data_IF_046002606228
#
_entry.id   IF_046002606228
#
_cell.length_a   1.000
_cell.length_b   1.000
_cell.length_c   1.000
_cell.angle_alpha   90.00
_cell.angle_beta   90.00
_cell.angle_gamma   90.00
#
_symmetry.space_group_name_H-M   'P 1'
#
loop_
_entity.id
_entity.type
_entity.pdbx_description
1 polymer ?
#
# COMPACT_ATOMS: atom_id res chain seq x y z
N UNK A 1 36.87 24.49 8.67
CA UNK A 1 36.44 23.65 9.41
C UNK A 1 34.99 23.58 9.42
N UNK A 2 34.22 24.67 9.38
CA UNK A 2 32.84 25.16 8.74
C UNK A 2 32.16 24.45 7.57
N UNK A 3 33.41 24.83 6.40
CA UNK A 3 32.56 24.41 5.12
C UNK A 3 32.23 22.96 4.68
N UNK A 4 33.36 22.12 5.28
CA UNK A 4 32.65 20.58 4.95
C UNK A 4 31.47 20.57 5.90
N UNK A 5 31.35 20.85 6.69
CA UNK A 5 29.98 20.45 7.47
C UNK A 5 28.67 20.99 6.59
N UNK A 6 29.15 22.07 6.27
CA UNK A 6 28.00 22.92 5.06
C UNK A 6 27.47 22.11 3.91
N UNK A 7 28.44 21.62 3.74
CA UNK A 7 28.71 20.62 2.04
C UNK A 7 27.61 18.69 2.38
N UNK A 8 28.25 18.59 3.72
CA UNK A 8 27.52 17.40 4.08
C UNK A 8 25.47 17.07 4.16
N UNK A 9 25.22 18.78 4.74
CA UNK A 9 24.29 19.04 5.39
C UNK A 9 23.40 18.90 3.70
N UNK A 10 23.78 20.15 2.86
CA UNK A 10 23.28 20.29 1.45
C UNK A 10 23.53 19.07 0.74
N UNK A 11 24.03 17.95 0.70
CA UNK A 11 24.05 16.89 -0.12
C UNK A 11 23.25 15.78 0.68
N UNK A 12 22.71 15.92 1.95
CA UNK A 12 21.87 15.06 2.77
C UNK A 12 20.17 15.69 2.49
N UNK A 13 20.26 17.10 2.33
CA UNK A 13 19.18 17.69 1.75
C UNK A 13 18.52 17.48 0.43
N UNK A 14 19.88 17.87 -0.69
CA UNK A 14 19.97 17.18 -2.02
C UNK A 14 19.37 15.96 -1.97
N UNK A 15 19.96 14.80 -1.45
CA UNK A 15 19.66 13.12 -1.51
C UNK A 15 18.09 13.20 -1.13
N UNK A 16 17.33 14.02 0.35
CA UNK A 16 16.53 13.65 0.88
C UNK A 16 14.93 14.65 -0.28
N UNK A 17 15.75 15.62 -0.94
CA UNK A 17 14.51 15.98 -1.46
C UNK A 17 14.49 15.59 -3.11
N UNK A 18 16.12 15.12 -3.33
CA UNK A 18 15.29 13.53 -4.84
C UNK A 18 14.92 12.84 -4.47
N UNK A 19 14.81 12.02 -3.13
CA UNK A 19 14.59 11.11 -2.75
C UNK A 19 12.97 11.79 -2.92
N UNK A 20 12.11 12.76 -2.38
CA UNK A 20 10.92 12.94 -2.26
C UNK A 20 10.07 13.62 -3.37
N UNK A 21 11.44 14.17 -4.58
CA UNK A 21 10.85 14.47 -5.65
C UNK A 21 10.59 13.12 -6.41
N UNK A 22 11.61 12.02 -6.29
CA UNK A 22 11.33 10.84 -7.00
C UNK A 22 10.61 9.48 -6.07
N UNK A 23 9.74 9.83 -5.54
CA UNK A 23 8.85 9.30 -4.88
C UNK A 23 7.71 9.24 -4.03
N UNK A 24 7.03 10.16 -4.15
CA UNK A 24 5.69 10.18 -3.93
C UNK A 24 4.59 8.93 -4.97
N UNK A 25 4.87 7.74 -3.86
CA UNK A 25 4.35 6.92 -4.24
C UNK A 25 3.16 6.36 -3.74
N UNK A 26 1.65 6.84 -3.72
CA UNK A 26 0.83 6.72 -3.08
C UNK A 26 0.21 5.15 -2.94
N UNK A 27 -0.11 4.36 -2.17
CA UNK A 27 -0.37 2.88 -1.61
C UNK A 27 -1.57 3.29 -0.60
N UNK A 28 -2.83 2.80 -1.14
CA UNK A 28 -3.91 2.62 0.19
C UNK A 28 -3.62 1.19 0.72
N UNK A 29 -3.77 1.11 1.81
CA UNK A 29 -3.78 -0.20 2.82
C UNK A 29 -5.16 -0.43 2.99
N UNK A 30 -6.47 -1.02 2.20
CA UNK A 30 -7.34 -1.97 3.29
C UNK A 30 -7.26 -2.83 4.15
N UNK A 31 -7.51 -2.68 5.41
CA UNK A 31 -6.74 -3.10 6.22
C UNK A 31 -8.33 -3.44 7.28
N UNK A 32 -8.23 -5.20 7.25
CA UNK A 32 -9.46 -5.79 8.16
C UNK A 32 -9.21 -5.56 9.77
N UNK A 33 -10.23 -5.20 10.67
CA UNK A 33 -10.09 -4.91 11.84
C UNK A 33 -9.67 -5.11 12.25
N UNK A 34 -10.11 -6.78 12.83
CA UNK A 34 -9.60 -7.94 13.35
C UNK A 34 -8.22 -8.29 13.11
N UNK A 35 -7.79 -8.20 11.86
CA UNK A 35 -6.51 -8.87 11.98
C UNK A 35 -5.38 -8.10 11.39
N UNK A 36 -5.23 -7.47 10.36
CA UNK A 36 -4.22 -6.73 9.44
C UNK A 36 -4.43 -5.40 9.93
N UNK A 37 -5.33 -4.55 10.99
CA UNK A 37 -5.63 -3.18 11.01
C UNK A 37 -4.69 -3.26 12.79
N UNK A 38 -4.55 -4.49 13.72
CA UNK A 38 -4.45 -4.90 14.74
C UNK A 38 -2.90 -4.89 14.37
N UNK A 39 -2.18 -6.19 13.53
CA UNK A 39 -0.92 -6.30 13.08
C UNK A 39 -0.31 -5.02 12.86
N UNK A 40 -0.54 -4.41 11.78
CA UNK A 40 -0.28 -2.64 11.74
C UNK A 40 0.26 -2.22 13.11
N UNK A 41 -1.01 -1.82 13.70
CA UNK A 41 -1.02 -1.03 14.93
C UNK A 41 0.39 -2.14 16.27
N UNK A 42 0.43 -3.35 15.97
CA UNK A 42 1.66 -4.09 16.64
C UNK A 42 2.33 -3.51 16.29
N UNK A 43 2.78 -3.75 14.75
CA UNK A 43 4.47 -3.09 14.05
C UNK A 43 4.52 -1.58 14.31
N UNK A 44 3.56 -0.73 14.68
CA UNK A 44 4.28 0.30 15.47
C UNK A 44 4.19 0.31 16.56
N UNK A 45 3.84 -0.36 17.63
CA UNK A 45 4.56 -0.59 19.07
C UNK A 45 5.36 -1.18 19.23
N UNK A 46 5.86 -1.93 18.29
CA UNK A 46 7.40 -2.76 18.22
C UNK A 46 8.25 -1.83 17.53
N UNK A 47 8.05 -0.88 17.29
CA UNK A 47 8.91 0.40 16.47
C UNK A 47 9.51 -0.63 14.75
N UNK A 48 8.76 -1.22 14.52
CA UNK A 48 9.56 -1.97 12.89
C UNK A 48 9.37 -0.89 11.94
N UNK A 49 10.46 -0.98 11.42
CA UNK A 49 10.39 0.12 10.60
C UNK A 49 10.06 -0.44 9.10
N UNK A 50 9.52 0.07 8.16
CA UNK A 50 8.60 0.23 7.01
C UNK A 50 8.39 1.32 6.40
N UNK A 51 7.96 1.21 4.82
CA UNK A 51 7.73 2.64 3.68
C UNK A 51 6.50 3.65 4.37
N UNK A 52 6.68 4.59 4.33
CA UNK A 52 5.30 5.70 4.70
C UNK A 52 4.70 5.42 3.65
N UNK A 53 5.24 5.39 2.82
CA UNK A 53 4.44 5.34 1.45
C UNK A 53 2.68 4.83 1.50
N UNK A 54 2.38 4.00 2.17
CA UNK A 54 1.08 3.15 2.58
C UNK A 54 0.31 4.32 3.35
N UNK A 55 -0.87 4.29 2.83
CA UNK A 55 -2.25 4.72 3.67
C UNK A 55 -2.85 3.70 4.17
N UNK A 56 -3.49 3.67 5.83
CA UNK A 56 -3.91 2.48 6.34
C UNK A 56 -5.64 2.79 6.41
N UNK A 57 -6.26 2.49 5.77
CA UNK A 57 -7.99 2.33 5.57
C UNK A 57 -8.25 1.27 6.56
N UNK A 58 -9.00 1.85 7.64
CA UNK A 58 -9.41 0.41 8.29
C UNK A 58 -10.70 -0.06 7.96
N UNK A 59 -11.15 -0.89 7.53
CA UNK A 59 -12.50 -1.68 7.33
C UNK A 59 -12.75 -2.84 8.20
N UNK A 60 -14.08 -2.42 8.61
CA UNK A 60 -15.01 -3.62 9.71
C UNK A 60 -14.29 -5.26 8.98
N UNK A 61 -14.60 -5.62 7.65
CA UNK A 61 -13.93 -7.04 7.31
C UNK A 61 -13.27 -6.87 6.13
N UNK A 62 -12.56 -6.96 4.89
CA UNK A 62 -12.34 -7.34 3.45
C UNK A 62 -13.25 -7.32 2.87
N UNK A 63 -14.10 -8.26 3.46
CA UNK A 63 -15.44 -8.51 2.71
C UNK A 63 -16.44 -7.38 2.24
N UNK A 64 -16.44 -6.01 2.79
CA UNK A 64 -16.82 -4.68 2.53
C UNK A 64 -16.38 -4.40 1.53
N UNK A 65 -14.79 -4.59 1.48
CA UNK A 65 -14.52 -3.87 0.06
C UNK A 65 -14.90 -4.57 -1.17
N UNK A 66 -15.58 -3.24 -1.90
CA UNK A 66 -16.00 -4.04 -2.88
C UNK A 66 -14.90 -3.38 -4.37
N UNK A 67 -15.86 -4.02 -5.21
CA UNK A 67 -14.72 -3.63 -6.93
C UNK A 67 -14.68 -1.90 -6.82
N UNK A 68 -15.98 -1.75 -7.17
CA UNK A 68 -15.83 -0.12 -6.88
C UNK A 68 -14.94 0.55 -5.79
N UNK A 69 -14.84 0.30 -4.91
CA UNK A 69 -13.87 1.33 -4.05
C UNK A 69 -12.52 1.19 -4.15
N UNK A 70 -11.49 -0.27 -5.00
CA UNK A 70 -10.55 -0.63 -5.62
C UNK A 70 -11.07 0.66 -7.05
N UNK A 71 -11.50 0.48 -7.56
CA UNK A 71 -11.59 1.33 -9.13
C UNK A 71 -11.24 2.47 -8.66
N UNK A 72 -12.31 3.22 -7.49
CA UNK A 72 -12.18 4.67 -7.06
C UNK A 72 -10.73 4.86 -6.76
N UNK A 73 -10.15 4.05 -5.92
CA UNK A 73 -8.91 4.42 -5.22
C UNK A 73 -7.76 5.17 -6.56
N UNK A 74 -8.05 4.05 -7.41
CA UNK A 74 -7.00 4.40 -9.18
C UNK A 74 -7.39 5.42 -9.85
N UNK A 75 -8.44 6.10 -9.68
CA UNK A 75 -9.10 7.26 -10.12
C UNK A 75 -8.75 8.47 -9.68
N UNK A 76 -8.51 8.36 -8.47
CA UNK A 76 -8.13 9.50 -7.59
C UNK A 76 -6.52 9.46 -7.92
N UNK A 77 -5.97 8.41 -8.43
CA UNK A 77 -4.60 8.64 -8.56
C UNK A 77 -3.36 7.92 -7.64
N UNK A 78 -3.65 6.83 -7.15
CA UNK A 78 -3.50 6.21 -6.13
C UNK A 78 -2.41 5.35 -7.36
N UNK A 79 -1.37 4.66 -6.73
CA UNK A 79 -0.80 4.24 -7.49
C UNK A 79 0.22 2.56 -7.57
N UNK A 80 -1.02 1.97 -6.17
CA UNK A 80 -1.39 1.41 -5.81
C UNK A 80 -2.22 0.51 -4.49
N UNK A 81 -2.65 -0.61 -5.03
CA UNK A 81 -3.94 -0.84 -3.40
C UNK A 81 -3.37 -2.46 -2.49
N UNK A 82 -3.20 -2.10 -1.86
CA UNK A 82 -2.69 -3.33 -0.62
C UNK A 82 -4.17 -3.65 0.04
N UNK A 83 -4.82 -5.29 -0.10
CA UNK A 83 -6.04 -5.82 0.58
C UNK A 83 -5.45 -6.29 2.07
N UNK A 84 -5.49 -6.03 3.25
CA UNK A 84 -4.86 -7.22 3.63
C UNK A 84 -5.98 -7.80 4.68
N UNK A 85 -5.98 -8.87 5.19
CA UNK A 85 -7.18 -9.60 5.64
C UNK A 85 -6.77 -11.10 6.51
N UNK A 86 -7.51 -11.41 6.92
CA UNK A 86 -7.28 -12.70 7.91
C UNK A 86 -6.83 -13.41 6.91
N UNK A 87 -6.23 -14.51 7.52
CA UNK A 87 -5.66 -15.59 7.04
C UNK A 87 -7.05 -16.76 6.87
N UNK A 88 -6.57 -17.33 5.30
CA UNK A 88 -7.52 -18.31 5.09
C UNK A 88 -8.35 -19.11 6.31
N UNK A 89 -9.63 -19.44 6.32
CA UNK A 89 -9.93 -19.78 7.73
C UNK A 89 -10.12 -19.16 8.40
N UNK A 90 -9.29 -18.46 8.86
CA UNK A 90 -10.09 -17.56 9.96
C UNK A 90 -10.75 -15.78 10.30
N UNK A 91 -11.02 -15.84 9.52
CA UNK A 91 -12.00 -14.85 9.16
C UNK A 91 -13.51 -14.51 9.89
N UNK A 92 -13.14 -13.70 10.68
CA UNK A 92 -14.06 -13.42 11.89
C UNK A 92 -15.95 -13.84 11.14
N UNK A 93 -16.17 -12.95 10.13
CA UNK A 93 -17.34 -13.34 9.10
C UNK A 93 -17.20 -14.27 8.08
N UNK A 94 -16.67 -15.36 8.48
CA UNK A 94 -16.60 -16.44 7.79
C UNK A 94 -15.78 -16.89 6.08
N UNK A 95 -16.44 -15.94 5.57
CA UNK A 95 -16.22 -15.95 4.54
C UNK A 95 -15.71 -14.34 3.47
N UNK A 96 -15.52 -13.13 4.35
CA UNK A 96 -15.29 -12.11 3.88
C UNK A 96 -13.93 -11.97 3.38
N UNK A 97 -12.61 -12.64 3.77
CA UNK A 97 -11.71 -13.00 3.13
C UNK A 97 -11.68 -13.57 1.58
N UNK A 98 -12.08 -14.71 1.16
CA UNK A 98 -12.53 -15.01 0.41
C UNK A 98 -13.52 -14.05 -0.82
N UNK A 99 -14.33 -13.66 -0.51
CA UNK A 99 -15.21 -12.66 -1.27
C UNK A 99 -13.77 -11.59 -1.85
N UNK A 100 -13.14 -11.34 -1.04
CA UNK A 100 -12.16 -10.13 -0.88
C UNK A 100 -11.16 -10.60 -2.38
N UNK A 101 -10.52 -11.67 -2.10
CA UNK A 101 -10.06 -12.29 -2.76
C UNK A 101 -10.40 -12.20 -4.26
N UNK A 102 -11.48 -13.20 -4.51
CA UNK A 102 -12.57 -12.80 -6.09
C UNK A 102 -12.47 -11.85 -6.38
N UNK A 103 -13.01 -10.84 -5.71
CA UNK A 103 -12.81 -8.80 -6.10
C UNK A 103 -11.61 -8.29 -6.42
N UNK A 104 -10.51 -8.47 -5.90
CA UNK A 104 -9.31 -8.50 -5.66
C UNK A 104 -8.65 -9.13 -7.31
N UNK A 105 -9.05 -10.26 -7.79
CA UNK A 105 -8.40 -11.05 -9.05
C UNK A 105 -9.69 -10.38 -9.88
N UNK A 106 -10.70 -10.11 -9.64
CA UNK A 106 -11.28 -9.17 -11.14
C UNK A 106 -10.85 -8.19 -11.33
N UNK A 107 -10.75 -6.93 -10.17
CA UNK A 107 -9.92 -6.44 -10.39
C UNK A 107 -8.96 -6.15 -11.38
N UNK A 108 -8.00 -7.48 -10.90
CA UNK A 108 -6.51 -7.14 -11.52
C UNK A 108 -6.71 -8.26 -13.22
N UNK A 109 -8.32 -8.35 -13.40
CA UNK A 109 -8.86 -8.58 -14.68
C UNK A 109 -8.96 -7.53 -15.27
N UNK A 110 -9.21 -6.44 -14.77
CA UNK A 110 -10.11 -5.15 -15.54
C UNK A 110 -8.87 -4.37 -15.42
N UNK A 111 -8.02 -4.05 -14.91
CA UNK A 111 -6.91 -3.47 -14.62
C UNK A 111 -5.94 -3.72 -16.33
N UNK A 112 -5.58 -5.07 -16.07
CA UNK A 112 -4.85 -5.47 -17.56
C UNK A 112 -6.05 -5.28 -18.76
N UNK A 113 -7.15 -5.12 -19.08
CA UNK A 113 -7.86 -4.37 -19.71
C UNK A 113 -7.31 -3.63 -20.75
N UNK A 114 -7.28 -2.42 -19.71
CA UNK A 114 -7.12 -1.27 -19.83
C UNK A 114 -6.00 -0.67 -19.70
N UNK A 115 -4.77 -1.81 -20.06
CA UNK A 115 -3.58 -1.52 -20.03
C UNK A 115 -2.39 -1.39 -18.76
N UNK A 116 -3.50 -1.56 -17.38
CA UNK A 116 -2.34 -1.01 -16.45
C UNK A 116 -2.42 -2.44 -15.59
N UNK A 117 -0.81 -2.34 -14.73
CA UNK A 117 -0.51 -3.36 -14.06
C UNK A 117 -1.05 -4.29 -13.50
N UNK A 118 -1.48 -5.56 -13.49
CA UNK A 118 -2.15 -6.03 -12.72
C UNK A 118 -1.87 -5.95 -11.03
N UNK A 119 0.27 -6.10 -10.97
CA UNK A 119 0.09 -6.48 -9.66
C UNK A 119 0.60 -4.84 -8.49
N UNK A 120 -0.51 -3.76 -9.25
CA UNK A 120 -0.72 -2.64 -8.44
C UNK A 120 -1.83 -2.84 -7.36
N UNK A 121 -3.07 -4.12 -8.01
CA UNK A 121 -3.36 -4.86 -6.75
C UNK A 121 -3.09 -6.07 -6.25
N UNK A 122 -3.26 -5.69 -4.71
CA UNK A 122 -2.40 -7.30 -4.15
C UNK A 122 -2.90 -7.66 -3.01
N UNK A 123 -3.42 -8.67 -2.79
CA UNK A 123 -3.56 -9.48 -1.39
C UNK A 123 -2.56 -9.98 -0.13
N UNK A 124 -2.75 -9.55 0.81
CA UNK A 124 -2.31 -10.41 1.96
C UNK A 124 -3.09 -10.69 2.99
N UNK A 125 -2.67 -11.43 3.48
CA UNK A 125 -3.23 -12.67 4.75
C UNK A 125 -2.31 -12.50 5.70
N UNK A 126 -2.82 -12.26 7.09
CA UNK A 126 -1.80 -12.54 8.24
C UNK A 126 -3.15 -12.29 9.66
N UNK A 127 -2.64 -12.79 10.45
CA UNK A 127 -2.94 -12.46 11.74
C UNK A 127 -2.89 -11.19 12.72
N UNK A 128 -3.53 -10.76 13.79
CA UNK A 128 -3.02 -9.72 14.76
C UNK A 128 -2.17 -9.73 15.07
N UNK A 129 -0.86 -11.17 15.30
CA UNK A 129 -0.04 -11.24 16.18
C UNK A 129 1.08 -11.14 14.92
N UNK A 130 0.97 -10.48 13.62
CA UNK A 130 1.86 -10.92 12.87
C UNK A 130 2.06 -9.50 12.15
N UNK A 131 2.56 -8.50 13.27
CA UNK A 131 3.49 -7.23 13.11
C UNK A 131 4.25 -7.04 12.08
N UNK A 132 5.52 -8.09 11.92
CA UNK A 132 6.41 -8.47 10.92
C UNK A 132 5.88 -8.70 9.70
N UNK A 133 5.21 -9.83 9.67
CA UNK A 133 4.39 -9.49 8.25
C UNK A 133 4.17 -8.50 7.92
N UNK A 134 3.69 -7.70 8.28
CA UNK A 134 2.56 -6.40 7.89
C UNK A 134 3.89 -6.11 7.32
N UNK A 135 4.78 -5.64 8.34
CA UNK A 135 5.79 -4.73 7.73
C UNK A 135 6.54 -5.49 6.38
N UNK A 136 6.72 -6.39 6.57
CA UNK A 136 7.29 -7.03 5.13
C UNK A 136 6.13 -7.17 3.67
N UNK A 137 4.84 -7.17 4.02
CA UNK A 137 3.71 -6.87 3.24
C UNK A 137 3.92 -5.55 2.31
N UNK A 138 4.12 -4.45 3.23
CA UNK A 138 4.26 -2.94 2.94
C UNK A 138 5.34 -2.87 1.97
N UNK A 139 6.43 -3.45 2.70
CA UNK A 139 7.94 -3.24 1.94
C UNK A 139 8.06 -3.85 0.67
N UNK A 140 7.26 -5.21 0.73
CA UNK A 140 7.24 -5.64 -0.94
C UNK A 140 6.00 -5.16 -2.18
N UNK A 141 4.64 -4.52 -1.23
CA UNK A 141 3.72 -3.34 -2.35
C UNK A 141 4.72 -2.19 -2.68
N UNK A 142 5.34 -1.70 -1.42
CA UNK A 142 6.28 -0.74 -1.56
C UNK A 142 7.20 -0.68 -3.04
N UNK A 143 8.32 -2.01 -3.03
CA UNK A 143 8.94 -2.34 -3.83
C UNK A 143 8.50 -2.78 -5.38
N UNK A 144 7.40 -3.20 -5.40
CA UNK A 144 6.84 -3.82 -6.61
C UNK A 144 5.93 -2.36 -6.76
N UNK A 145 5.27 -1.41 -6.38
CA UNK A 145 4.52 -0.09 -7.44
C UNK A 145 5.89 0.56 -7.57
N UNK A 146 7.10 1.26 -6.93
CA UNK A 146 8.14 1.54 -7.31
C UNK A 146 8.97 0.82 -8.60
N UNK A 147 8.86 -0.31 -8.96
CA UNK A 147 9.26 -0.77 -10.20
C UNK A 147 8.41 -0.58 -11.17
N UNK A 148 7.15 -0.71 -11.00
CA UNK A 148 5.82 -0.20 -12.08
C UNK A 148 6.40 0.74 -12.33
N UNK A 149 6.70 1.88 -11.55
CA UNK A 149 6.45 3.87 -11.38
C UNK A 149 4.98 4.08 -11.31
N UNK A 150 4.51 5.38 -11.43
CA UNK A 150 3.75 5.94 -11.25
C UNK A 150 2.21 5.57 -11.92
N UNK A 151 1.35 5.35 -11.67
CA UNK A 151 -0.37 4.65 -12.09
C UNK A 151 -0.32 5.68 -13.33
N UNK A 152 -0.64 5.52 -14.44
CA UNK A 152 -0.81 5.99 -15.77
C UNK A 152 -2.37 6.75 -15.76
N UNK A 153 -2.91 6.64 -14.13
CA UNK A 153 -4.66 7.45 -13.99
C UNK A 153 -4.06 8.49 -13.28
N UNK A 154 -2.76 8.48 -12.74
CA UNK A 154 -2.81 10.20 -12.24
C UNK A 154 -2.44 10.81 -12.97
N UNK A 155 -3.27 11.89 -12.68
CA UNK A 155 -3.56 13.50 -13.15
C UNK A 155 -1.97 13.74 -12.91
N UNK A 156 -1.20 14.14 -13.77
CA UNK A 156 -0.09 14.85 -14.02
C UNK A 156 -0.51 16.56 -13.13
N UNK A 157 0.28 16.75 -12.37
CA UNK A 157 0.02 17.84 -11.57
C UNK A 157 0.22 18.97 -12.79
N UNK A 158 -0.58 19.67 -13.01
CA UNK A 158 -0.19 20.82 -14.15
C UNK A 158 0.20 21.60 -12.88
N UNK A 159 2.17 22.14 -13.63
CA UNK A 159 2.60 23.39 -12.96
C UNK A 159 2.12 24.29 -13.56
N UNK A 160 1.13 24.94 -12.63
CA UNK A 160 0.75 26.50 -13.03
C UNK A 160 2.04 27.38 -13.13
#
# INVERSE_FOLDING_TARGET
MNAEFGMRNAEVLEKSAIRNQKSEINIIAFCCHYCAYAAADLAGSLRIQYPSSVKVVKLPCTGKLDVQLILDAFEHGVDGVMVAGCMEGDCHYQQGNFNAKRRVNFVKTLLKRIGIESDRVRMFNMSSAMGKKWAEAVTEMDETVRKLGPSPLRKKERSS
#
